data_IF_855411948117
#
_entry.id   IF_855411948117
#
_cell.length_a   1.000
_cell.length_b   1.000
_cell.length_c   1.000
_cell.angle_alpha   90.00
_cell.angle_beta   90.00
_cell.angle_gamma   90.00
#
_symmetry.space_group_name_H-M   'P 1'
#
loop_
_entity.id
_entity.type
_entity.pdbx_description
1 polymer ?
#
# COMPACT_ATOMS: atom_id res chain seq x y z
N UNK A 1 -48.97 53.39 40.94
CA UNK A 1 -47.78 53.95 39.97
C UNK A 1 -47.21 52.89 40.23
N UNK A 2 -47.16 51.63 39.06
CA UNK A 2 -46.85 50.49 38.92
C UNK A 2 -46.06 50.32 37.68
N UNK A 3 -44.56 49.85 37.99
CA UNK A 3 -43.75 49.71 36.96
C UNK A 3 -43.26 48.02 36.06
N UNK A 4 -44.19 47.82 35.27
CA UNK A 4 -43.89 46.75 34.52
C UNK A 4 -42.35 46.67 34.05
N UNK A 5 -41.90 46.12 34.29
CA UNK A 5 -40.82 45.36 34.09
C UNK A 5 -40.49 43.77 32.64
N UNK A 6 -40.39 44.43 31.32
CA UNK A 6 -40.74 43.04 30.63
C UNK A 6 -38.93 42.68 30.57
N UNK A 7 -39.00 41.36 30.97
CA UNK A 7 -37.88 40.37 30.52
C UNK A 7 -37.85 39.73 29.20
N UNK A 8 -37.01 40.72 28.52
CA UNK A 8 -36.96 39.80 27.49
C UNK A 8 -35.69 38.55 27.31
N UNK A 9 -36.24 37.42 26.74
CA UNK A 9 -36.18 36.49 27.05
C UNK A 9 -34.78 35.75 25.53
N UNK A 10 -33.56 35.97 25.68
CA UNK A 10 -33.03 36.03 24.32
C UNK A 10 -32.90 34.30 24.15
N UNK A 11 -33.28 33.45 23.47
CA UNK A 11 -33.33 32.82 22.98
C UNK A 11 -31.77 32.17 22.14
N UNK A 12 -30.57 32.09 22.66
CA UNK A 12 -30.00 31.50 22.10
C UNK A 12 -30.28 30.10 21.16
N UNK A 13 -30.09 30.25 19.79
CA UNK A 13 -29.87 28.87 18.80
C UNK A 13 -28.41 28.51 18.67
N UNK A 14 -28.35 27.52 19.57
CA UNK A 14 -26.82 26.93 19.29
C UNK A 14 -27.34 25.56 18.19
N UNK A 15 -26.61 26.12 16.97
CA UNK A 15 -26.17 25.74 15.37
C UNK A 15 -25.76 24.50 15.93
N UNK A 16 -25.53 23.30 16.36
CA UNK A 16 -25.17 22.02 15.87
C UNK A 16 -24.49 21.73 14.81
N UNK A 17 -23.23 22.06 14.47
CA UNK A 17 -22.66 21.63 13.50
C UNK A 17 -22.48 20.30 13.58
N UNK A 18 -22.77 19.42 12.85
CA UNK A 18 -22.18 18.06 12.79
C UNK A 18 -21.29 18.12 11.94
N UNK A 19 -20.32 18.09 12.52
CA UNK A 19 -18.79 17.78 11.83
C UNK A 19 -18.95 16.44 11.45
N UNK A 20 -19.13 15.67 10.57
CA UNK A 20 -19.07 14.81 9.43
C UNK A 20 -17.60 14.79 9.15
N UNK A 21 -16.90 14.11 10.40
CA UNK A 21 -15.37 13.50 10.48
C UNK A 21 -15.03 13.11 9.21
N UNK A 22 -14.78 13.72 8.00
CA UNK A 22 -13.98 13.07 7.20
C UNK A 22 -12.39 11.61 8.03
N UNK A 23 -13.31 10.69 7.98
CA UNK A 23 -12.62 9.21 8.88
C UNK A 23 -11.18 8.83 7.36
N UNK A 24 -10.66 10.25 7.41
CA UNK A 24 -9.45 9.47 6.75
C UNK A 24 -8.30 8.69 7.73
N UNK A 25 -8.21 7.51 7.20
CA UNK A 25 -7.74 5.92 7.30
C UNK A 25 -6.29 6.44 7.83
N UNK A 26 -6.00 7.21 8.64
CA UNK A 26 -4.41 7.80 8.77
C UNK A 26 -3.72 6.48 8.64
N UNK A 27 -2.99 5.94 7.63
CA UNK A 27 -2.08 5.18 7.67
C UNK A 27 -0.50 5.38 8.26
N UNK A 28 -0.59 6.02 9.02
CA UNK A 28 0.91 7.12 9.43
C UNK A 28 1.63 7.47 8.49
N UNK A 29 2.32 8.72 9.04
CA UNK A 29 3.08 9.07 8.29
C UNK A 29 4.64 8.75 7.68
N UNK A 30 4.15 7.62 7.46
CA UNK A 30 5.70 6.72 7.21
C UNK A 30 5.51 6.88 5.50
N UNK A 31 7.06 7.16 4.99
CA UNK A 31 7.35 7.50 3.52
C UNK A 31 8.65 7.19 3.65
N UNK A 32 9.36 6.88 2.22
CA UNK A 32 10.52 6.77 1.82
C UNK A 32 11.18 7.82 0.96
N UNK A 33 11.86 8.25 1.10
CA UNK A 33 12.65 9.17 -0.25
C UNK A 33 12.98 8.03 -1.82
N UNK A 34 12.89 8.88 -2.83
CA UNK A 34 12.86 8.31 -3.69
C UNK A 34 13.52 9.35 -5.04
N UNK A 35 14.78 8.77 -5.93
CA UNK A 35 15.41 9.34 -6.47
C UNK A 35 15.26 9.37 -8.12
N UNK A 36 15.21 10.45 -8.96
CA UNK A 36 15.27 9.79 -10.25
C UNK A 36 16.66 8.96 -10.56
N UNK A 37 16.17 8.14 -11.61
CA UNK A 37 17.71 7.31 -11.93
C UNK A 37 18.01 7.88 -13.13
N UNK A 38 19.53 8.21 -13.71
CA UNK A 38 20.29 8.65 -14.18
C UNK A 38 20.44 8.18 -15.04
N UNK A 39 19.82 6.44 -15.33
CA UNK A 39 19.96 5.65 -16.45
C UNK A 39 18.90 4.81 -15.88
N UNK A 40 17.65 4.67 -16.28
CA UNK A 40 16.60 3.43 -16.06
C UNK A 40 16.88 2.26 -16.45
N UNK A 41 17.91 2.01 -17.42
CA UNK A 41 17.98 0.38 -17.74
C UNK A 41 18.90 -0.06 -16.75
N UNK A 42 19.71 0.45 -16.21
CA UNK A 42 20.52 0.32 -14.87
C UNK A 42 19.73 -0.13 -13.48
N UNK A 43 19.04 0.37 -13.74
CA UNK A 43 17.71 0.37 -12.34
C UNK A 43 17.96 -1.50 -11.92
N UNK A 44 17.63 -1.98 -10.94
CA UNK A 44 17.67 -3.37 -10.23
C UNK A 44 16.64 -3.33 -8.96
N UNK A 45 16.15 -4.52 -8.44
CA UNK A 45 15.60 -4.53 -7.12
C UNK A 45 16.17 -5.78 -6.29
N UNK A 46 16.77 -5.26 -4.96
CA UNK A 46 17.01 -6.49 -4.40
C UNK A 46 15.64 -6.61 -3.40
N UNK A 47 15.48 -7.52 -2.82
CA UNK A 47 14.15 -7.87 -1.65
C UNK A 47 14.87 -9.05 -1.10
N UNK A 48 15.30 -8.19 0.74
CA UNK A 48 16.08 -9.06 1.40
C UNK A 48 14.98 -9.85 2.48
N UNK A 49 14.61 -10.94 2.74
CA UNK A 49 13.42 -11.66 3.13
C UNK A 49 13.68 -11.26 4.81
N UNK A 50 14.79 -11.79 5.40
CA UNK A 50 15.24 -11.65 6.70
C UNK A 50 14.98 -10.09 7.29
N UNK A 51 15.37 -9.05 6.02
CA UNK A 51 15.32 -7.88 6.63
C UNK A 51 13.98 -6.84 6.35
N UNK A 52 13.44 -7.74 5.57
CA UNK A 52 11.79 -7.52 5.41
C UNK A 52 12.36 -6.11 4.39
N UNK A 53 12.93 -5.86 4.10
CA UNK A 53 12.74 -5.11 3.17
C UNK A 53 13.70 -4.99 1.84
N UNK A 54 12.97 -3.95 0.72
CA UNK A 54 12.92 -3.53 -0.92
C UNK A 54 14.28 -2.66 -1.05
N UNK A 55 15.44 -2.68 -1.71
CA UNK A 55 16.32 -1.91 -2.43
C UNK A 55 16.32 -1.59 -3.78
N UNK A 56 16.11 -0.33 -3.99
CA UNK A 56 16.19 0.04 -5.64
C UNK A 56 17.25 0.60 -5.59
N UNK A 57 18.21 -0.09 -6.83
CA UNK A 57 19.28 1.00 -6.76
C UNK A 57 19.26 0.70 -8.14
N UNK A 58 20.31 2.19 -8.93
CA UNK A 58 20.98 1.85 -9.92
C UNK A 58 22.47 1.75 -9.82
N UNK A 59 22.63 0.55 -10.64
CA UNK A 59 24.31 -0.04 -9.90
C UNK A 59 24.63 0.18 -8.08
N UNK A 60 25.36 0.97 -7.71
CA UNK A 60 25.34 0.79 -6.71
C UNK A 60 24.35 2.00 -5.89
N UNK A 61 24.02 2.82 -6.46
CA UNK A 61 23.16 4.59 -6.13
C UNK A 61 21.96 3.75 -5.68
N UNK A 62 21.60 4.00 -4.20
CA UNK A 62 20.34 3.94 -3.56
C UNK A 62 19.03 4.82 -4.36
N UNK A 63 18.24 3.94 -4.83
CA UNK A 63 17.17 5.07 -5.20
C UNK A 63 16.11 4.98 -4.17
N UNK A 64 15.92 3.53 -3.88
CA UNK A 64 14.30 3.43 -2.82
C UNK A 64 15.12 2.82 -1.81
N UNK A 65 14.90 2.68 -0.27
CA UNK A 65 14.89 1.60 0.50
C UNK A 65 13.74 2.15 1.12
N UNK A 66 13.03 0.90 1.52
CA UNK A 66 11.80 0.82 1.78
C UNK A 66 11.24 -0.55 3.12
N UNK A 67 10.94 -0.61 3.65
CA UNK A 67 10.22 -1.94 4.39
C UNK A 67 9.02 -2.16 3.65
N UNK A 68 8.42 -3.78 3.66
CA UNK A 68 7.81 -4.56 3.29
C UNK A 68 7.50 -5.54 3.64
N UNK A 69 6.35 -5.92 3.28
CA UNK A 69 5.49 -7.24 4.37
C UNK A 69 5.62 -8.17 3.33
N UNK A 70 6.56 -9.44 3.80
CA UNK A 70 6.80 -10.34 3.19
C UNK A 70 5.69 -11.73 3.05
N UNK A 71 5.61 -12.72 2.78
CA UNK A 71 4.94 -13.53 2.72
C UNK A 71 4.99 -14.84 4.13
N UNK A 72 4.02 -15.04 4.95
CA UNK A 72 3.88 -16.05 5.74
C UNK A 72 4.72 -17.54 5.33
N UNK A 73 4.77 -18.34 6.30
CA UNK A 73 5.73 -19.66 6.27
C UNK A 73 4.84 -20.83 5.55
N UNK A 74 3.37 -20.47 5.46
CA UNK A 74 2.79 -21.37 4.91
C UNK A 74 2.29 -20.94 3.20
N UNK A 75 2.48 -19.81 2.69
CA UNK A 75 2.89 -19.06 1.78
C UNK A 75 3.91 -18.27 1.42
N UNK A 76 5.10 -18.52 1.26
CA UNK A 76 6.74 -17.71 1.76
C UNK A 76 6.82 -16.77 -0.35
N UNK A 77 7.19 -15.83 0.47
CA UNK A 77 7.37 -14.93 -1.32
C UNK A 77 8.39 -16.21 -1.05
N UNK A 78 8.64 -15.99 -2.85
CA UNK A 78 9.72 -16.91 -3.58
C UNK A 78 11.11 -16.32 -3.70
N UNK A 79 12.08 -17.34 -3.29
CA UNK A 79 13.34 -16.72 -3.70
C UNK A 79 14.05 -17.06 -5.42
N UNK A 80 14.91 -16.35 -5.19
CA UNK A 80 15.63 -16.30 -6.89
C UNK A 80 15.60 -15.02 -7.57
N UNK A 81 16.02 -15.05 -9.08
CA UNK A 81 16.31 -14.16 -9.63
C UNK A 81 14.93 -13.65 -10.77
N UNK A 82 14.17 -12.86 -10.84
CA UNK A 82 13.02 -12.75 -11.82
C UNK A 82 13.40 -11.22 -12.66
N UNK A 83 12.25 -11.04 -13.23
CA UNK A 83 12.23 -9.67 -14.23
C UNK A 83 10.90 -8.96 -13.54
N UNK A 84 10.31 -8.01 -13.51
CA UNK A 84 9.27 -7.15 -13.77
C UNK A 84 8.42 -7.52 -15.37
N UNK A 85 7.99 -7.92 -15.35
CA UNK A 85 6.89 -8.67 -16.84
C UNK A 85 5.72 -7.72 -16.78
N UNK A 86 4.68 -7.60 -15.79
CA UNK A 86 3.47 -7.16 -15.57
C UNK A 86 3.13 -5.64 -14.81
N UNK A 87 2.93 -4.49 -15.06
CA UNK A 87 2.61 -3.55 -14.40
C UNK A 87 1.57 -2.75 -14.89
N UNK A 88 0.64 -2.84 -13.29
CA UNK A 88 -0.74 -2.21 -13.82
C UNK A 88 -1.22 -1.24 -12.48
N UNK A 89 -1.50 -0.25 -12.76
CA UNK A 89 -1.62 0.73 -11.88
C UNK A 89 -3.01 0.28 -10.86
N UNK A 90 -3.80 -0.25 -11.42
CA UNK A 90 -5.11 -0.56 -10.54
C UNK A 90 -5.08 -2.11 -10.65
N UNK A 91 -5.08 -2.72 -9.73
CA UNK A 91 -5.12 -4.45 -9.99
C UNK A 91 -5.96 -4.97 -8.95
N UNK A 92 -6.95 -5.70 -8.98
CA UNK A 92 -7.43 -6.66 -8.33
C UNK A 92 -7.06 -7.99 -8.24
N UNK A 93 -6.99 -8.54 -6.90
CA UNK A 93 -6.75 -10.36 -6.62
C UNK A 93 -7.24 -11.31 -8.00
N UNK A 94 -7.15 -11.62 -8.40
CA UNK A 94 -7.74 -12.69 -8.94
C UNK A 94 -8.02 -14.37 -7.88
N UNK A 95 -7.71 -14.30 -6.75
CA UNK A 95 -8.18 -15.56 -5.87
C UNK A 95 -8.86 -14.88 -4.74
N UNK A 96 -8.38 -14.01 -3.99
CA UNK A 96 -8.69 -13.72 -2.48
C UNK A 96 -9.51 -11.77 -2.78
N UNK A 97 -10.65 -12.12 -2.07
CA UNK A 97 -11.21 -10.63 -2.20
C UNK A 97 -12.73 -11.22 -1.20
N UNK A 98 -13.58 -10.90 -1.88
CA UNK A 98 -14.80 -10.76 -1.45
C UNK A 98 -16.37 -11.15 -2.43
N UNK A 99 -16.96 -11.91 -1.67
CA UNK A 99 -18.35 -12.05 -2.15
C UNK A 99 -19.50 -10.65 -1.78
N UNK A 100 -19.87 -10.30 -3.09
CA UNK A 100 -21.03 -9.46 -3.00
C UNK A 100 -22.11 -10.15 -3.33
N UNK A 101 -23.10 -10.20 -1.86
CA UNK A 101 -23.97 -11.05 -1.97
C UNK A 101 -25.53 -10.08 -1.37
N UNK A 102 -26.72 -10.69 -1.21
CA UNK A 102 -27.97 -9.91 -0.73
C UNK A 102 -28.16 -9.59 0.77
N UNK A 103 -26.90 -10.37 1.11
CA UNK A 103 -26.93 -10.50 2.96
C UNK A 103 -25.57 -9.12 3.07
N UNK A 104 -24.73 -9.24 2.01
CA UNK A 104 -23.25 -7.81 2.63
C UNK A 104 -22.45 -8.47 1.60
N UNK A 105 -21.78 -7.96 2.25
CA UNK A 105 -20.20 -8.09 1.38
C UNK A 105 -19.23 -9.19 2.53
N UNK A 106 -18.73 -10.17 2.16
CA UNK A 106 -17.97 -10.80 3.03
C UNK A 106 -16.70 -11.59 2.18
N UNK A 107 -15.31 -11.27 2.98
CA UNK A 107 -13.97 -12.34 2.22
C UNK A 107 -14.52 -13.53 1.81
N UNK A 108 -13.89 -14.02 0.75
CA UNK A 108 -13.87 -15.56 0.42
C UNK A 108 -12.78 -15.26 -0.95
N UNK A 109 -12.97 -16.66 -1.38
CA UNK A 109 -12.04 -17.08 -2.84
C UNK A 109 -12.85 -16.64 -4.17
N UNK A 110 -12.29 -16.66 -4.91
CA UNK A 110 -12.98 -16.28 -6.49
C UNK A 110 -13.42 -17.87 -6.87
N UNK A 111 -12.54 -19.15 -6.91
CA UNK A 111 -13.51 -20.26 -6.88
C UNK A 111 -14.45 -20.80 -5.97
N UNK A 112 -14.89 -20.24 -4.70
CA UNK A 112 -15.56 -20.34 -4.09
C UNK A 112 -16.66 -19.37 -3.80
N UNK A 113 -16.86 -18.93 -4.96
CA UNK A 113 -18.29 -17.96 -5.52
C UNK A 113 -19.46 -18.67 -5.32
N UNK A 114 -20.48 -18.09 -4.08
CA UNK A 114 -21.72 -18.86 -3.99
C UNK A 114 -22.61 -18.50 -5.16
N UNK A 115 -23.17 -19.35 -5.39
CA UNK A 115 -24.11 -19.36 -6.91
C UNK A 115 -25.31 -17.90 -6.57
N UNK A 116 -25.22 -16.87 -7.48
CA UNK A 116 -26.29 -15.51 -6.90
C UNK A 116 -25.21 -14.26 -7.14
N UNK A 117 -24.03 -14.91 -6.17
CA UNK A 117 -23.13 -13.88 -5.83
C UNK A 117 -22.71 -13.24 -6.90
N UNK A 118 -21.52 -12.26 -6.56
CA UNK A 118 -20.51 -11.30 -7.60
C UNK A 118 -19.15 -11.76 -6.72
N UNK A 119 -18.22 -12.11 -7.42
CA UNK A 119 -16.65 -11.70 -6.62
C UNK A 119 -16.38 -10.75 -6.64
N UNK A 120 -15.77 -10.01 -6.12
CA UNK A 120 -14.66 -8.26 -6.35
C UNK A 120 -13.61 -8.83 -5.73
N UNK A 121 -12.37 -8.88 -6.13
CA UNK A 121 -10.61 -9.20 -5.92
C UNK A 121 -10.60 -7.97 -4.87
N UNK A 122 -9.74 -8.41 -3.88
CA UNK A 122 -8.85 -7.52 -3.18
C UNK A 122 -8.00 -6.39 -3.84
N UNK A 123 -8.55 -4.93 -3.57
CA UNK A 123 -7.48 -4.06 -4.22
C UNK A 123 -6.18 -4.41 -4.17
N UNK A 124 -5.28 -4.24 -5.26
CA UNK A 124 -3.72 -4.81 -5.19
C UNK A 124 -2.94 -3.26 -6.01
N UNK A 125 -3.16 -2.22 -5.60
CA UNK A 125 -2.85 -0.67 -6.45
C UNK A 125 -1.61 -0.60 -6.77
N UNK A 126 -0.99 -0.24 -7.69
CA UNK A 126 0.63 -0.07 -8.48
C UNK A 126 1.21 -1.73 -8.06
N UNK A 127 0.78 -2.65 -8.96
CA UNK A 127 0.61 -4.01 -9.18
C UNK A 127 2.50 -4.09 -9.79
N UNK A 128 3.12 -4.51 -9.86
CA UNK A 128 4.44 -5.02 -10.65
C UNK A 128 4.76 -6.57 -10.20
N UNK A 129 4.42 -7.21 -11.17
CA UNK A 129 4.68 -8.91 -11.45
C UNK A 129 6.13 -8.92 -11.59
N UNK A 130 6.30 -10.11 -10.73
CA UNK A 130 7.72 -10.88 -11.22
C UNK A 130 7.52 -12.44 -11.27
N UNK A 131 6.05 -13.05 -10.85
CA UNK A 131 6.36 -14.30 -11.16
C UNK A 131 4.56 -14.58 -11.30
N UNK A 132 4.45 -15.25 -11.76
CA UNK A 132 2.47 -15.64 -12.21
C UNK A 132 1.91 -15.34 -10.45
N UNK A 133 1.41 -14.60 -10.39
CA UNK A 133 0.35 -14.29 -9.20
C UNK A 133 1.41 -13.77 -7.87
N UNK A 134 2.67 -13.52 -8.16
CA UNK A 134 3.25 -12.67 -7.45
C UNK A 134 4.33 -11.58 -7.92
N UNK A 135 4.00 -10.77 -6.58
CA UNK A 135 4.10 -9.40 -6.95
C UNK A 135 4.30 -8.19 -5.79
N UNK A 136 4.26 -7.14 -6.37
CA UNK A 136 4.39 -6.18 -5.26
C UNK A 136 3.43 -5.12 -5.63
N UNK A 137 2.42 -4.59 -4.42
CA UNK A 137 1.68 -3.71 -4.53
C UNK A 137 1.22 -2.89 -3.30
N UNK A 138 0.66 -2.08 -3.45
CA UNK A 138 0.38 -1.35 -2.05
C UNK A 138 -0.37 -2.05 -1.00
N UNK A 139 0.15 -1.52 0.36
CA UNK A 139 -0.85 -2.44 1.28
C UNK A 139 -0.20 -1.98 2.78
N UNK A 140 -0.35 -2.61 3.56
CA UNK A 140 -0.12 -2.62 4.68
C UNK A 140 1.31 -3.27 5.61
N UNK A 141 2.41 -2.81 5.47
CA UNK A 141 3.53 -3.08 5.93
C UNK A 141 3.70 -3.47 7.66
N UNK A 142 3.04 -5.20 7.81
CA UNK A 142 3.38 -5.52 9.15
C UNK A 142 4.52 -5.97 9.39
N UNK A 143 5.31 -5.80 10.61
CA UNK A 143 6.13 -6.06 10.83
C UNK A 143 6.36 -7.44 11.09
N UNK A 144 6.13 -8.47 10.90
CA UNK A 144 5.59 -9.97 10.74
C UNK A 144 5.56 -10.22 9.32
N UNK A 145 5.43 -11.64 8.85
CA UNK A 145 4.71 -12.12 7.46
C UNK A 145 3.34 -12.30 7.12
N UNK A 146 3.11 -11.69 7.00
CA UNK A 146 1.54 -11.49 6.24
C UNK A 146 0.65 -11.84 5.64
N UNK A 147 1.90 -12.19 4.10
CA UNK A 147 1.19 -12.26 2.97
C UNK A 147 0.93 -13.88 2.18
N UNK A 148 0.04 -13.92 1.06
CA UNK A 148 0.08 -15.29 0.53
C UNK A 148 1.75 -15.33 -0.92
N UNK A 149 2.58 -14.49 -0.19
CA UNK A 149 3.52 -14.48 -1.08
C UNK A 149 3.87 -13.00 -1.89
N UNK A 150 3.14 -11.97 -1.84
CA UNK A 150 3.30 -11.15 -2.11
C UNK A 150 4.22 -10.04 -1.63
N UNK A 151 4.72 -8.56 -2.04
CA UNK A 151 5.44 -7.85 -1.37
C UNK A 151 4.58 -6.69 -1.30
N UNK A 152 4.20 -6.39 0.08
CA UNK A 152 3.18 -5.32 0.11
C UNK A 152 3.97 -3.76 0.49
N UNK A 153 3.87 -2.74 0.06
CA UNK A 153 4.90 -1.57 0.09
C UNK A 153 3.76 -0.46 0.48
N UNK A 154 4.39 0.10 1.50
CA UNK A 154 3.48 1.06 2.41
C UNK A 154 2.71 1.62 1.03
N UNK A 155 1.56 2.48 1.12
CA UNK A 155 0.90 3.08 0.25
C UNK A 155 1.42 4.78 -0.40
N UNK A 156 2.18 5.12 0.33
CA UNK A 156 2.62 6.80 0.38
C UNK A 156 4.12 6.25 -0.51
N UNK A 157 4.60 5.20 -0.49
CA UNK A 157 5.82 4.29 -1.34
C UNK A 157 5.69 3.66 -2.27
N UNK A 158 4.66 2.97 -2.68
CA UNK A 158 4.35 2.05 -3.50
C UNK A 158 4.02 3.16 -4.98
N UNK A 159 3.66 4.42 -5.29
CA UNK A 159 3.64 4.76 -6.23
C UNK A 159 4.82 5.52 -6.92
N UNK A 160 5.98 5.11 -6.09
CA UNK A 160 7.37 5.99 -6.37
C UNK A 160 8.09 4.81 -6.59
N UNK A 161 7.94 3.32 -5.84
CA UNK A 161 8.38 2.27 -6.42
C UNK A 161 7.76 1.80 -7.50
N UNK A 162 6.61 2.29 -8.06
CA UNK A 162 5.87 1.75 -9.56
C UNK A 162 6.95 2.42 -10.62
N UNK A 163 6.97 3.34 -10.28
CA UNK A 163 7.51 4.84 -11.59
C UNK A 163 9.22 4.23 -11.72
N UNK A 164 9.89 3.87 -10.49
CA UNK A 164 11.04 3.09 -10.44
C UNK A 164 11.42 2.14 -11.53
N UNK A 165 10.53 0.74 -11.36
CA UNK A 165 10.69 -0.56 -11.64
C UNK A 165 9.89 -0.37 -12.83
N UNK A 166 10.49 -0.40 -14.10
CA UNK A 166 10.12 -0.61 -15.54
C UNK A 166 9.79 -2.48 -15.91
N UNK A 167 9.04 -2.51 -17.06
CA UNK A 167 8.91 -3.79 -17.57
C UNK A 167 10.49 -4.82 -17.96
N UNK A 168 11.18 -5.47 -17.14
CA UNK A 168 12.65 -5.80 -17.74
C UNK A 168 13.23 -5.66 -16.57
N UNK A 169 13.36 -4.46 -15.49
CA UNK A 169 13.76 -4.39 -14.39
C UNK A 169 14.07 -5.98 -13.49
N UNK A 170 15.81 -5.80 -13.25
CA UNK A 170 15.77 -7.40 -12.64
C UNK A 170 15.78 -7.06 -11.61
N UNK A 171 14.92 -8.56 -10.43
CA UNK A 171 15.02 -8.34 -9.51
C UNK A 171 15.26 -9.49 -8.60
N UNK A 172 16.21 -9.34 -7.55
CA UNK A 172 16.67 -10.52 -7.17
C UNK A 172 15.81 -10.47 -5.47
N UNK A 173 15.76 -12.27 -5.25
CA UNK A 173 14.93 -12.01 -3.88
C UNK A 173 15.88 -13.27 -3.05
N UNK A 174 16.25 -13.13 -2.01
CA UNK A 174 17.78 -13.70 -0.86
C UNK A 174 16.75 -12.67 -0.01
N UNK A 175 17.27 -14.37 1.29
CA UNK A 175 17.76 -14.32 2.66
C UNK A 175 17.59 -13.02 3.03
N UNK A 176 18.92 -12.58 2.27
CA UNK A 176 19.93 -11.40 3.04
C UNK A 176 20.38 -10.70 1.72
N UNK A 177 21.06 -9.91 1.77
CA UNK A 177 22.56 -9.30 1.02
C UNK A 177 23.04 -8.17 2.08
N UNK A 178 24.48 -7.88 1.36
CA UNK A 178 25.50 -6.85 2.01
C UNK A 178 24.83 -5.50 2.24
N UNK A 179 23.43 -4.98 1.68
CA UNK A 179 22.76 -3.89 1.98
C UNK A 179 21.99 -3.70 3.31
N UNK A 180 22.07 -4.99 4.22
CA UNK A 180 21.17 -5.47 5.08
C UNK A 180 22.05 -4.68 5.94
N UNK A 181 23.53 -4.78 6.10
CA UNK A 181 24.49 -4.01 6.92
C UNK A 181 24.70 -2.75 7.39
N UNK A 182 24.29 -2.13 5.56
CA UNK A 182 24.58 -0.69 5.30
C UNK A 182 23.51 0.23 5.39
N UNK A 183 23.41 0.47 4.08
CA UNK A 183 22.06 1.15 3.82
C UNK A 183 20.54 0.84 4.45
N UNK A 184 20.35 -0.63 4.59
CA UNK A 184 19.39 -1.40 5.30
C UNK A 184 19.71 -1.55 6.62
N UNK A 185 20.78 -0.93 7.42
CA UNK A 185 20.78 -1.06 8.98
C UNK A 185 19.97 -0.89 9.96
N UNK A 186 19.42 0.64 9.16
CA UNK A 186 18.39 1.16 10.42
C UNK A 186 17.27 1.80 9.35
N UNK A 187 16.58 0.93 8.33
CA UNK A 187 15.19 1.13 7.88
C UNK A 187 14.64 1.40 8.71
N UNK A 188 14.00 2.73 8.45
CA UNK A 188 12.63 3.28 8.99
C UNK A 188 11.17 1.94 8.80
N UNK A 189 10.47 1.60 9.54
CA UNK A 189 9.37 0.90 9.47
C UNK A 189 8.32 1.40 9.76
N UNK A 190 7.05 1.30 9.04
CA UNK A 190 5.82 1.90 9.70
C UNK A 190 5.40 1.04 11.08
N UNK A 191 4.62 2.28 11.38
CA UNK A 191 3.97 1.85 12.58
C UNK A 191 2.75 0.25 12.48
N UNK A 192 2.95 -0.61 12.95
CA UNK A 192 1.56 -1.91 12.58
C UNK A 192 0.38 -1.38 12.72
N UNK A 193 -0.26 -2.01 12.48
CA UNK A 193 -1.53 -1.62 11.64
C UNK A 193 -2.56 -2.49 12.70
N UNK A 194 -3.35 -1.40 13.56
CA UNK A 194 -3.47 -1.85 14.59
C UNK A 194 -5.52 -2.39 13.94
N UNK A 195 -6.03 -1.45 13.25
CA UNK A 195 -7.43 -1.96 13.33
C UNK A 195 -8.28 -0.58 13.08
N UNK A 196 -9.23 0.00 12.82
CA UNK A 196 -9.83 -1.10 11.87
C UNK A 196 -9.54 -1.46 10.00
N UNK A 197 -9.50 -2.34 9.81
CA UNK A 197 -9.59 -2.52 8.20
C UNK A 197 -10.57 -1.39 7.72
N UNK A 198 -10.40 -0.40 6.73
CA UNK A 198 -11.58 0.23 6.00
C UNK A 198 -12.73 -0.44 5.45
N UNK A 199 -13.46 -0.02 5.42
CA UNK A 199 -15.00 -0.70 5.21
C UNK A 199 -14.42 -1.73 4.03
N UNK A 200 -15.78 -2.86 3.54
CA UNK A 200 -15.63 -3.51 2.51
C UNK A 200 -16.26 -2.78 1.51
N UNK A 201 -16.99 -1.83 1.66
CA UNK A 201 -17.73 -1.68 0.58
C UNK A 201 -16.45 -0.25 0.20
N UNK A 202 -15.73 0.29 0.21
CA UNK A 202 -15.09 0.87 0.08
C UNK A 202 -13.93 0.15 -0.74
N UNK A 203 -13.50 -0.79 -0.18
CA UNK A 203 -11.78 -2.03 -0.70
C UNK A 203 -12.36 -2.44 -1.86
N UNK A 204 -13.93 -2.79 -2.34
CA UNK A 204 -14.55 -3.11 -3.16
C UNK A 204 -15.08 -1.90 -4.35
N UNK A 205 -15.06 -0.88 -4.19
CA UNK A 205 -15.60 0.79 -4.79
C UNK A 205 -13.44 0.80 -5.55
N UNK A 206 -14.20 1.61 -6.93
CA UNK A 206 -13.13 2.06 -7.70
C UNK A 206 -12.12 3.85 -7.06
N UNK A 207 -12.84 4.10 -5.98
CA UNK A 207 -13.00 5.25 -5.24
C UNK A 207 -11.54 5.15 -4.34
N UNK A 208 -11.11 3.76 -4.11
CA UNK A 208 -10.14 2.86 -3.16
C UNK A 208 -8.69 3.41 -3.73
N UNK A 209 -8.99 3.19 -5.23
CA UNK A 209 -7.75 3.36 -5.95
C UNK A 209 -7.66 4.56 -6.47
N UNK A 210 -8.82 5.88 -6.57
CA UNK A 210 -8.53 7.07 -6.59
C UNK A 210 -8.09 8.01 -5.82
N UNK A 211 -8.79 7.46 -4.69
CA UNK A 211 -7.92 8.08 -3.31
C UNK A 211 -6.23 8.09 -3.52
N UNK A 212 -5.63 6.61 -3.69
CA UNK A 212 -4.54 6.28 -3.35
C UNK A 212 -3.62 6.64 -4.79
N UNK A 213 -3.84 7.26 -5.79
CA UNK A 213 -3.20 7.90 -6.51
C UNK A 213 -2.65 8.89 -6.63
N UNK A 214 -1.88 9.26 -6.46
CA UNK A 214 -0.64 10.45 -6.44
C UNK A 214 -0.35 11.13 -7.74
N UNK A 215 -0.90 12.26 -7.13
CA UNK A 215 -0.47 13.56 -8.22
C UNK A 215 1.12 14.72 -8.24
N UNK A 216 1.32 14.40 -8.74
CA UNK A 216 2.87 15.83 -8.83
C UNK A 216 3.87 15.00 -8.52
N UNK A 217 4.92 15.25 -8.48
CA UNK A 217 6.73 15.05 -8.29
C UNK A 217 6.73 13.97 -6.96
N UNK A 218 7.01 12.24 -7.47
CA UNK A 218 6.82 11.26 -6.50
C UNK A 218 8.92 11.23 -5.93
N UNK A 219 9.70 11.86 -6.76
CA UNK A 219 11.13 12.08 -6.29
C UNK A 219 11.74 13.12 -6.15
N UNK A 220 12.55 13.00 -5.11
CA UNK A 220 13.53 14.11 -4.34
C UNK A 220 14.34 14.44 -5.43
N UNK A 221 14.45 16.07 -4.98
CA UNK A 221 16.01 16.46 -5.83
C UNK A 221 16.81 15.86 -5.42
N UNK A 222 17.75 15.20 -6.27
CA UNK A 222 19.32 14.63 -6.07
C UNK A 222 19.96 15.93 -5.18
N UNK A 223 20.88 15.56 -3.86
CA UNK A 223 21.26 15.99 -3.36
C UNK A 223 22.52 15.94 -3.61
N UNK A 224 22.82 17.49 -4.84
CA UNK A 224 24.45 17.44 -5.03
C UNK A 224 25.40 17.31 -4.22
#
# INVERSE_FOLDING_TARGET
>A
MTKNSFFILNIASFALFNFVGCNSYDVGNYDSLAYRPSNPNKVRVKVSLQNSAIYVLEENKPLLITATCIGKNESPTPLGSFRAYNKLPRKRSNTYGFHVTSHGIVPGRRDMTPKGSKYVGYPMPYWVEFKSGYGFHSGYVHPVPKTHGCLRINQNVAPKFFALVRSGTPIEINDSFPEDLTIGKNIRRPQDYKDPDPPRSYLISDKYFDDLERKGDLFEKDPL
#
